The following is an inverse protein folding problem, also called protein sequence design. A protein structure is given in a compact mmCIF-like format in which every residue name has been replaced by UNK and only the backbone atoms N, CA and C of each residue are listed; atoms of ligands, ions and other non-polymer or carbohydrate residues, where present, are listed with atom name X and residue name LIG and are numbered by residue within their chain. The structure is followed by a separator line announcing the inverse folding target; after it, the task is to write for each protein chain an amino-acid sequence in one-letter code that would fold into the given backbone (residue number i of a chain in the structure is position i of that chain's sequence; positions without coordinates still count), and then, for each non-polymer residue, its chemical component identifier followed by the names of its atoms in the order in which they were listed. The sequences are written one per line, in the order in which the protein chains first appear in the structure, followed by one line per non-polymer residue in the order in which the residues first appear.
data_IF_341106131413
#
_entry.id   IF_341106131413
#
_cell.length_a   1.000
_cell.length_b   1.000
_cell.length_c   1.000
_cell.angle_alpha   90.00
_cell.angle_beta   90.00
_cell.angle_gamma   90.00
#
_symmetry.space_group_name_H-M   'P 1'
#
loop_
_entity.id
_entity.type
_entity.pdbx_description
1 polymer ?
#
# COMPACT_ATOMS: atom_id res chain seq x y z
N UNK A 1 -27.87 18.85 -28.80
CA UNK A 1 -26.57 19.23 -27.68
C UNK A 1 -26.29 17.37 -27.21
N UNK A 2 -27.13 16.64 -26.93
CA UNK A 2 -26.56 15.32 -26.49
C UNK A 2 -24.88 14.91 -27.01
N UNK A 3 -25.08 14.58 -28.39
CA UNK A 3 -24.28 14.30 -29.29
C UNK A 3 -22.51 14.60 -28.93
N UNK A 4 -22.47 16.36 -28.94
CA UNK A 4 -21.23 17.50 -28.76
C UNK A 4 -20.92 16.93 -26.95
N UNK A 5 -21.62 16.80 -26.01
CA UNK A 5 -21.58 16.34 -24.73
C UNK A 5 -20.77 14.94 -24.62
N UNK A 6 -21.28 14.27 -25.34
CA UNK A 6 -20.65 12.81 -25.87
C UNK A 6 -19.45 12.71 -26.21
N UNK A 7 -18.55 13.13 -27.50
CA UNK A 7 -17.72 13.82 -28.12
C UNK A 7 -16.70 14.43 -26.90
N UNK A 8 -17.42 15.36 -26.31
CA UNK A 8 -16.61 16.07 -25.04
C UNK A 8 -16.14 15.14 -24.42
N UNK A 9 -16.85 14.39 -23.66
CA UNK A 9 -16.41 13.64 -22.45
C UNK A 9 -15.15 12.30 -22.99
N UNK A 10 -15.76 11.87 -24.39
CA UNK A 10 -14.98 10.85 -24.47
C UNK A 10 -13.09 11.40 -24.88
N UNK A 11 -13.44 12.75 -25.46
CA UNK A 11 -12.12 13.33 -25.98
C UNK A 11 -11.55 13.87 -24.32
N UNK A 12 -12.17 13.95 -23.08
CA UNK A 12 -11.40 14.42 -22.19
C UNK A 12 -10.90 12.81 -21.70
N UNK A 13 -11.70 11.61 -21.62
CA UNK A 13 -11.19 10.94 -21.24
C UNK A 13 -10.49 10.28 -21.78
N UNK A 14 -9.86 10.12 -23.22
CA UNK A 14 -8.99 9.96 -23.69
C UNK A 14 -7.42 11.06 -23.44
N UNK A 15 -7.84 11.72 -23.50
CA UNK A 15 -6.24 12.80 -22.85
C UNK A 15 -6.01 12.48 -21.94
N UNK A 16 -7.00 11.91 -20.85
CA UNK A 16 -6.80 11.44 -19.78
C UNK A 16 -6.02 10.11 -19.07
N UNK A 17 -6.13 9.04 -20.14
CA UNK A 17 -6.04 7.78 -20.61
C UNK A 17 -5.03 8.02 -21.09
N UNK A 18 -4.58 8.34 -22.21
CA UNK A 18 -2.90 7.84 -22.88
C UNK A 18 -1.89 8.56 -21.33
N UNK A 19 -1.84 9.61 -20.52
CA UNK A 19 -0.73 10.06 -20.13
C UNK A 19 -0.68 8.56 -18.41
N UNK A 20 -1.86 8.17 -18.06
CA UNK A 20 -2.31 7.10 -17.37
C UNK A 20 -1.61 5.84 -17.91
N UNK A 21 -1.88 5.53 -18.80
CA UNK A 21 -1.50 4.61 -19.55
C UNK A 21 0.60 4.29 -20.09
N UNK A 22 0.89 5.32 -20.49
CA UNK A 22 2.19 5.70 -20.67
C UNK A 22 2.86 5.70 -19.47
N UNK A 23 2.48 6.34 -18.01
CA UNK A 23 3.14 5.97 -17.06
C UNK A 23 3.27 4.89 -16.22
N UNK A 24 1.82 4.27 -16.13
CA UNK A 24 1.70 2.76 -15.76
C UNK A 24 2.79 1.69 -16.82
N UNK A 25 2.83 2.10 -18.31
CA UNK A 25 3.56 1.29 -18.89
C UNK A 25 4.94 1.36 -18.82
N UNK A 26 5.56 2.58 -18.08
CA UNK A 26 6.81 3.11 -17.66
C UNK A 26 7.22 2.93 -16.53
N UNK A 27 6.06 2.47 -15.54
CA UNK A 27 6.60 2.14 -14.40
C UNK A 27 6.83 3.34 -13.53
N UNK A 28 6.03 4.30 -13.64
CA UNK A 28 5.93 4.99 -12.41
C UNK A 28 4.51 5.42 -11.97
N UNK A 29 3.43 4.62 -12.23
CA UNK A 29 2.47 4.03 -11.74
C UNK A 29 2.77 2.86 -11.33
N UNK A 30 2.06 2.38 -10.33
CA UNK A 30 1.85 1.06 -9.50
C UNK A 30 0.42 0.85 -8.94
N UNK A 31 0.23 0.04 -9.65
CA UNK A 31 -1.72 -0.46 -9.18
C UNK A 31 -1.58 -1.31 -8.16
N UNK A 32 -1.89 -1.17 -7.32
CA UNK A 32 -2.44 -2.10 -5.94
C UNK A 32 -4.18 -2.63 -6.13
N UNK A 33 -3.86 -3.69 -5.58
CA UNK A 33 -5.22 -4.74 -5.64
C UNK A 33 -5.49 -5.63 -4.22
N UNK A 34 -6.48 -5.69 -4.27
CA UNK A 34 -7.09 -6.26 -2.80
C UNK A 34 -7.07 -7.78 -3.15
N UNK A 35 -6.14 -8.47 -1.77
CA UNK A 35 -5.91 -9.91 -2.52
C UNK A 35 -6.64 -10.75 -1.45
N UNK A 36 -8.10 -10.33 -1.18
CA UNK A 36 -8.39 -11.56 -0.46
C UNK A 36 -8.30 -12.20 0.81
N UNK A 37 -6.86 -11.87 1.07
CA UNK A 37 -6.03 -11.90 2.77
C UNK A 37 -6.83 -11.51 3.63
N UNK A 38 -5.96 -11.48 5.09
CA UNK A 38 -6.71 -11.12 6.22
C UNK A 38 -5.28 -10.92 6.63
N UNK A 39 -5.57 -9.67 7.78
CA UNK A 39 -4.25 -9.25 8.70
C UNK A 39 -5.19 -9.30 10.04
N UNK A 40 -4.08 -9.95 11.15
CA UNK A 40 -4.19 -10.15 12.33
C UNK A 40 -3.38 -9.28 12.88
N UNK A 41 -3.99 -8.55 14.13
CA UNK A 41 -2.78 -8.00 15.06
C UNK A 41 -2.80 -8.55 16.56
N UNK A 42 -2.10 -8.47 17.10
CA UNK A 42 -2.09 -9.54 18.15
C UNK A 42 -2.98 -11.16 18.35
N UNK A 43 -2.87 -11.86 17.13
CA UNK A 43 -3.29 -12.35 16.82
C UNK A 43 -5.59 -12.46 16.08
N UNK A 44 -5.86 -11.31 16.72
CA UNK A 44 -7.14 -11.08 16.24
C UNK A 44 -7.09 -10.25 14.80
N UNK A 45 -8.14 -11.11 14.32
CA UNK A 45 -8.36 -10.66 12.66
C UNK A 45 -8.56 -8.86 12.61
N UNK A 46 -7.97 -7.62 12.05
CA UNK A 46 -8.16 -6.82 12.04
C UNK A 46 -7.29 -5.88 11.30
N UNK A 47 -7.46 -6.24 9.78
CA UNK A 47 -7.20 -5.60 8.79
C UNK A 47 -7.47 -5.92 7.56
N UNK A 48 -6.70 -5.49 6.74
CA UNK A 48 -6.69 -6.04 4.89
C UNK A 48 -5.10 -5.52 4.51
N UNK A 49 -5.29 -6.49 3.33
CA UNK A 49 -4.11 -6.08 2.65
C UNK A 49 -4.36 -6.13 1.13
N UNK A 50 -3.38 -5.11 0.42
CA UNK A 50 -3.40 -4.86 -1.03
C UNK A 50 -1.85 -5.44 -1.67
N UNK A 51 -1.94 -5.92 -2.36
CA UNK A 51 -0.78 -6.49 -3.40
C UNK A 51 -0.25 -5.41 -4.49
N UNK A 52 0.52 -5.02 -4.81
CA UNK A 52 1.35 -4.86 -6.52
C UNK A 52 0.87 -5.68 -7.22
N UNK A 53 0.47 -5.12 -8.39
CA UNK A 53 0.47 -5.81 -9.90
C UNK A 53 1.43 -7.33 -9.61
N UNK A 54 2.92 -7.18 -9.63
CA UNK A 54 3.95 -8.02 -9.69
C UNK A 54 3.85 -8.83 -8.37
N UNK A 55 3.39 -8.60 -7.13
CA UNK A 55 3.35 -9.55 -6.47
C UNK A 55 4.34 -9.42 -5.46
N UNK A 56 5.31 -8.23 -5.45
CA UNK A 56 6.66 -7.65 -5.12
C UNK A 56 6.61 -6.81 -3.46
N UNK A 57 5.34 -6.08 -3.70
CA UNK A 57 5.07 -5.60 -2.39
C UNK A 57 3.45 -5.67 -1.84
N UNK A 58 3.57 -5.22 -0.88
CA UNK A 58 2.05 -5.28 -0.15
C UNK A 58 1.93 -4.31 0.95
N UNK A 59 0.98 -3.51 0.42
CA UNK A 59 0.29 -2.32 1.81
C UNK A 59 -0.34 -3.54 2.65
N UNK A 60 -0.59 -3.22 3.92
CA UNK A 60 -0.81 -4.30 5.04
C UNK A 60 -1.13 -2.65 5.63
N UNK A 61 -2.67 -2.61 6.07
CA UNK A 61 -3.37 -2.43 6.72
C UNK A 61 -4.45 -2.80 8.44
N UNK A 62 -4.21 -2.02 9.12
CA UNK A 62 -4.44 -2.24 10.36
C UNK A 62 -5.45 -1.40 10.76
N UNK A 63 -6.91 -1.68 11.53
CA UNK A 63 -8.02 -1.17 11.88
C UNK A 63 -8.34 -1.23 13.16
N UNK A 64 -7.29 -2.22 14.60
CA UNK A 64 -7.30 -2.06 15.31
C UNK A 64 -7.05 -0.26 16.24
N UNK A 65 -6.50 0.16 15.56
CA UNK A 65 -6.40 1.57 15.98
C UNK A 65 -7.23 2.62 15.35
N UNK A 66 -7.16 4.02 15.90
CA UNK A 66 -7.58 5.13 15.41
C UNK A 66 -6.94 6.22 15.38
N UNK A 67 -6.31 6.89 14.06
CA UNK A 67 -7.46 6.35 13.06
C UNK A 67 -5.97 4.95 12.44
N UNK A 68 -6.70 4.42 11.50
CA UNK A 68 -6.15 3.05 10.68
C UNK A 68 -4.89 3.19 10.78
N UNK A 69 -4.16 2.38 10.23
CA UNK A 69 -2.80 2.69 9.89
C UNK A 69 -2.17 1.35 8.67
N UNK A 70 -1.13 1.79 7.48
CA UNK A 70 -0.94 1.28 6.80
C UNK A 70 0.35 1.22 6.75
N UNK A 71 1.51 -0.15 6.36
CA UNK A 71 2.58 -0.22 6.35
C UNK A 71 2.61 -0.94 5.16
N UNK A 72 4.07 -0.07 3.80
CA UNK A 72 4.06 -0.41 3.18
C UNK A 72 5.47 -1.97 3.24
N UNK A 73 4.97 -3.03 2.40
CA UNK A 73 6.15 -4.04 3.06
C UNK A 73 6.76 -4.19 1.24
N UNK A 74 8.18 -3.95 1.22
CA UNK A 74 8.46 -4.26 -0.32
C UNK A 74 9.70 -5.55 0.32
N UNK A 75 9.57 -7.12 -0.60
CA UNK A 75 9.31 -8.28 -0.32
C UNK A 75 10.19 -8.97 -2.01
N UNK A 76 10.80 -8.00 -2.60
CA UNK A 76 11.59 -8.52 -3.48
C UNK A 76 12.14 -9.88 -3.85
N UNK A 77 12.42 -10.77 -4.76
CA UNK A 77 12.99 -11.73 -4.99
C UNK A 77 14.78 -11.70 -5.20
N UNK A 78 15.17 -10.72 -5.56
CA UNK A 78 16.62 -10.28 -5.41
C UNK A 78 16.90 -10.13 -4.11
N UNK A 79 18.12 -10.85 -3.47
CA UNK A 79 18.39 -11.25 -1.98
C UNK A 79 18.95 -9.76 -1.12
N UNK A 80 18.80 -8.66 -1.76
CA UNK A 80 19.48 -7.47 -0.77
C UNK A 80 18.05 -6.56 -0.11
N UNK A 81 17.04 -6.67 0.38
CA UNK A 81 16.45 -6.09 1.52
C UNK A 81 14.74 -6.62 1.52
N UNK A 82 14.61 -7.11 2.53
CA UNK A 82 13.29 -6.96 3.34
C UNK A 82 12.91 -5.88 3.68
N UNK A 83 11.80 -4.80 3.66
CA UNK A 83 12.10 -3.75 4.33
C UNK A 83 10.48 -3.41 4.61
N UNK A 84 10.14 -2.61 6.11
CA UNK A 84 8.69 -2.51 5.79
C UNK A 84 8.49 -0.77 6.13
N UNK A 85 7.65 -0.29 5.75
CA UNK A 85 7.68 1.21 5.94
C UNK A 85 6.00 1.55 6.40
N UNK A 86 6.21 2.70 7.77
CA UNK A 86 4.65 2.87 7.98
C UNK A 86 4.69 4.20 6.84
N UNK A 87 2.85 4.30 6.39
CA UNK A 87 2.41 5.35 5.63
C UNK A 87 1.95 6.64 6.02
N UNK A 88 2.66 7.09 7.01
CA UNK A 88 2.43 8.32 7.94
C UNK A 88 0.63 8.42 8.14
N UNK A 89 -0.20 9.43 8.23
CA UNK A 89 -1.11 10.04 8.36
C UNK A 89 -2.17 9.30 6.77
N UNK A 90 -1.77 8.52 6.13
CA UNK A 90 -2.47 8.34 5.39
C UNK A 90 -2.76 6.58 5.51
N UNK A 91 -3.72 5.86 4.65
CA UNK A 91 -3.96 4.50 5.00
C UNK A 91 -4.83 3.92 3.53
N UNK A 92 -4.57 2.93 2.80
CA UNK A 92 -5.19 2.41 2.03
C UNK A 92 -6.58 2.34 1.98
N UNK A 93 -8.11 2.48 1.12
CA UNK A 93 -9.61 1.85 1.37
C UNK A 93 -9.19 0.71 1.33
N UNK A 94 -10.27 -0.05 1.76
CA UNK A 94 -10.56 -1.75 2.10
C UNK A 94 -10.61 -2.28 0.51
N UNK A 95 -11.34 -1.95 -0.16
CA UNK A 95 -12.13 -2.27 -1.38
C UNK A 95 -11.41 -2.03 -2.34
N UNK A 96 -10.53 -1.02 -2.50
CA UNK A 96 -9.99 -0.12 -4.19
C UNK A 96 -8.83 -1.04 -4.73
N UNK A 97 -9.50 -1.16 -6.28
CA UNK A 97 -8.40 -0.73 -6.85
C UNK A 97 -7.22 0.55 -6.76
N UNK A 98 -6.13 1.03 -6.76
CA UNK A 98 -5.92 2.33 -6.50
C UNK A 98 -4.39 2.34 -7.02
N UNK A 99 -4.25 3.36 -8.17
CA UNK A 99 -2.61 3.83 -8.27
C UNK A 99 -1.99 4.59 -7.89
N UNK A 100 -0.88 4.11 -7.25
CA UNK A 100 0.14 4.94 -6.58
C UNK A 100 1.60 5.41 -7.03
N UNK A 101 1.87 6.43 -7.72
CA UNK A 101 3.02 7.49 -8.21
C UNK A 101 3.97 7.26 -7.46
N UNK A 102 5.66 7.24 -8.19
CA UNK A 102 6.70 7.46 -8.03
C UNK A 102 6.92 9.01 -7.13
N UNK A 103 6.12 9.96 -7.72
CA UNK A 103 6.50 11.20 -7.38
C UNK A 103 5.61 11.14 -5.52
N UNK A 104 6.05 11.27 -4.86
CA UNK A 104 5.58 11.36 -3.66
C UNK A 104 4.22 9.69 -3.11
N UNK A 105 5.23 9.30 -3.15
CA UNK A 105 4.75 8.12 -2.36
C UNK A 105 3.92 7.86 -0.93
N UNK A 106 2.59 7.74 -1.18
CA UNK A 106 1.98 7.38 0.37
C UNK A 106 2.62 7.33 1.62
N UNK A 107 3.76 6.31 1.54
CA UNK A 107 4.70 5.67 2.60
C UNK A 107 6.20 5.94 1.86
N UNK A 108 6.60 6.88 2.68
CA UNK A 108 8.22 7.10 2.77
C UNK A 108 8.88 6.52 3.69
N UNK A 109 10.11 6.28 3.97
CA UNK A 109 10.88 6.26 5.04
C UNK A 109 11.89 7.39 5.80
N UNK A 110 11.14 8.70 5.00
CA UNK A 110 11.47 9.85 5.66
C UNK A 110 10.08 10.12 5.89
N UNK A 111 9.83 9.96 7.32
CA UNK A 111 8.86 10.23 8.35
C UNK A 111 8.91 11.65 9.22
N UNK A 112 7.70 12.33 8.66
CA UNK A 112 8.48 14.06 9.77
C UNK A 112 7.84 13.49 11.11
N UNK A 113 8.58 14.62 12.14
CA UNK A 113 9.08 14.33 13.22
C UNK A 113 7.53 14.36 14.02
N UNK A 114 6.36 14.85 14.26
CA UNK A 114 5.08 14.80 14.04
C UNK A 114 4.26 13.56 13.66
N UNK A 115 4.92 12.66 12.84
CA UNK A 115 4.03 11.11 12.44
C UNK A 115 4.62 10.53 13.69
N UNK A 116 6.26 10.73 13.85
CA UNK A 116 6.91 9.72 14.09
C UNK A 116 6.03 9.45 15.82
N UNK A 117 5.89 10.52 16.40
CA UNK A 117 4.83 10.43 17.91
C UNK A 117 3.92 9.17 17.67
N UNK A 118 3.03 10.15 16.61
CA UNK A 118 1.44 9.42 16.15
C UNK A 118 1.95 7.68 15.45
N UNK A 119 2.55 7.80 14.64
CA UNK A 119 2.55 6.53 13.84
C UNK A 119 3.30 5.09 15.15
N UNK A 120 2.64 3.59 14.87
CA UNK A 120 3.27 2.55 15.50
C UNK A 120 4.29 2.02 14.50
N UNK A 121 5.48 2.79 14.05
CA UNK A 121 6.58 2.57 13.64
C UNK A 121 6.90 0.90 13.25
N UNK A 122 7.09 0.09 12.73
CA UNK A 122 7.27 -0.98 12.18
C UNK A 122 9.02 -1.44 12.65
N UNK A 123 9.09 -2.53 12.74
CA UNK A 123 10.43 -2.80 13.51
C UNK A 123 10.79 -3.85 12.46
N UNK A 124 11.90 -3.18 11.20
CA UNK A 124 12.64 -3.72 9.98
C UNK A 124 13.25 -5.03 10.81
N UNK A 125 13.83 -5.11 12.03
CA UNK A 125 14.48 -6.61 12.29
C UNK A 125 14.06 -7.34 12.53
N UNK A 126 12.37 -7.36 12.60
CA UNK A 126 11.36 -8.45 12.84
C UNK A 126 10.55 -8.49 11.54
N UNK A 127 10.77 -8.08 10.63
CA UNK A 127 10.34 -8.49 9.37
C UNK A 127 10.43 -9.65 8.94
N UNK A 128 9.59 -10.74 9.20
CA UNK A 128 9.47 -11.91 8.40
C UNK A 128 8.72 -12.42 6.92
N UNK A 129 9.28 -12.85 5.78
CA UNK A 129 8.18 -12.76 4.56
C UNK A 129 8.39 -14.59 4.48
N UNK A 130 8.02 -15.37 4.48
CA UNK A 130 7.45 -16.11 4.05
C UNK A 130 6.19 -16.54 2.79
N UNK A 131 6.31 -17.70 2.14
CA UNK A 131 5.35 -18.20 1.15
C UNK A 131 3.77 -17.94 1.59
N UNK A 132 3.42 -16.62 0.88
CA UNK A 132 2.22 -16.17 1.40
C UNK A 132 1.92 -15.49 2.59
N UNK A 133 3.00 -15.08 3.79
CA UNK A 133 2.65 -14.85 5.07
C UNK A 133 3.91 -13.56 5.23
N UNK A 134 3.20 -12.72 5.40
CA UNK A 134 3.88 -11.20 6.12
C UNK A 134 4.01 -10.95 7.44
N UNK A 135 5.10 -11.09 8.72
CA UNK A 135 4.87 -10.89 10.05
C UNK A 135 6.22 -9.89 10.36
N UNK A 136 5.53 -8.97 11.60
CA UNK A 136 6.50 -7.91 11.80
C UNK A 136 5.89 -7.31 12.74
N UNK A 137 6.95 -6.78 13.67
CA UNK A 137 6.17 -5.71 15.11
C UNK A 137 6.40 -4.62 14.97
N UNK A 138 5.84 -3.88 15.44
CA UNK A 138 5.96 -2.34 15.85
C UNK A 138 6.61 -2.04 17.35
N UNK A 139 6.90 -0.76 17.36
CA UNK A 139 7.85 -0.05 18.69
C UNK A 139 6.96 -0.42 19.65
N UNK A 140 5.44 -0.44 19.62
CA UNK A 140 4.42 -0.57 20.72
C UNK A 140 4.73 -1.68 20.93
N UNK A 141 4.75 -2.61 20.48
CA UNK A 141 5.23 -4.28 20.79
C UNK A 141 3.98 -4.81 20.07
N UNK A 142 3.16 -4.44 18.90
CA UNK A 142 1.98 -5.11 18.32
C UNK A 142 3.09 -5.75 17.09
N UNK A 143 1.98 -7.23 16.94
CA UNK A 143 2.31 -8.26 16.39
C UNK A 143 1.29 -8.34 15.05
N UNK A 144 1.81 -8.17 13.95
CA UNK A 144 1.42 -7.51 12.81
C UNK A 144 1.41 -8.79 11.93
N UNK A 145 0.32 -9.46 11.55
CA UNK A 145 0.71 -11.15 10.46
C UNK A 145 -0.34 -10.41 9.77
N UNK A 146 0.15 -10.68 8.14
CA UNK A 146 -0.74 -10.56 7.09
C UNK A 146 -0.63 -11.93 6.08
N UNK A 147 -1.79 -12.75 5.28
CA UNK A 147 -1.60 -13.76 4.78
C UNK A 147 -2.62 -13.89 3.66
N UNK A 148 -2.09 -14.78 2.78
CA UNK A 148 -2.79 -14.86 1.66
C UNK A 148 -2.42 -16.13 1.02
#
# INVERSE_FOLDING_TARGET
MAKRASIAILVVALLLAIPLAYSTAQGYTMWWFPSGGFVTVDGVPSGYLHKNWQGTEAIITRTDSKPSQSYLVVFTTSKTSKAVFHCGDWHARHFFVFPIGEVNPPCSPLLGEAELQRADVPLNSTLSVTSGVIEFSTVRGKKVNASW
#
